data_IF_129810151230
#
_entry.id   IF_129810151230
#
_cell.length_a   1.000
_cell.length_b   1.000
_cell.length_c   1.000
_cell.angle_alpha   90.00
_cell.angle_beta   90.00
_cell.angle_gamma   90.00
#
_symmetry.space_group_name_H-M   'P 1'
#
loop_
_entity.id
_entity.type
_entity.pdbx_description
1 polymer ?
#
# COMPACT_ATOMS: atom_id res chain seq x y z
N UNK A 1 -6.00 17.59 10.37
CA UNK A 1 -6.02 16.26 9.26
C UNK A 1 -5.39 16.36 8.03
N UNK A 2 -3.97 16.07 8.00
CA UNK A 2 -2.85 17.14 6.93
C UNK A 2 -3.29 16.34 5.65
N UNK A 3 -3.58 17.16 4.52
CA UNK A 3 -3.87 17.13 3.02
C UNK A 3 -2.50 15.97 2.94
N UNK A 4 -2.95 14.77 3.00
CA UNK A 4 -2.08 13.36 2.57
C UNK A 4 -1.83 13.69 0.46
N UNK A 5 -0.60 14.31 0.26
CA UNK A 5 -0.05 14.85 -0.99
C UNK A 5 -0.21 13.29 -1.78
N UNK A 6 -0.90 12.76 -2.49
CA UNK A 6 -1.15 11.64 -3.34
C UNK A 6 0.09 11.39 -4.23
N UNK A 7 1.28 10.41 -3.81
CA UNK A 7 2.47 10.26 -4.85
C UNK A 7 1.60 10.13 -6.34
N UNK A 8 2.63 11.32 -7.02
CA UNK A 8 1.86 11.02 -8.91
C UNK A 8 2.02 9.56 -9.20
N UNK A 9 1.71 9.53 -9.91
CA UNK A 9 0.74 8.10 -10.56
C UNK A 9 2.40 8.04 -11.47
N UNK A 10 2.97 8.74 -11.93
CA UNK A 10 4.62 8.28 -12.59
C UNK A 10 4.98 7.74 -11.46
N UNK A 11 5.23 8.44 -10.42
CA UNK A 11 6.20 7.66 -9.71
C UNK A 11 5.82 6.72 -8.71
N UNK A 12 4.53 6.30 -8.70
CA UNK A 12 4.04 4.71 -8.19
C UNK A 12 4.15 3.82 -9.49
N UNK A 13 4.24 3.88 -10.34
CA UNK A 13 4.31 3.64 -12.27
C UNK A 13 6.05 2.74 -12.07
N UNK A 14 6.72 3.64 -11.55
CA UNK A 14 8.20 3.85 -11.11
C UNK A 14 8.81 2.96 -10.17
N UNK A 15 7.77 3.02 -9.04
CA UNK A 15 8.29 2.08 -7.92
C UNK A 15 7.60 0.93 -7.92
N UNK A 16 6.30 0.49 -8.88
CA UNK A 16 6.09 -0.86 -9.42
C UNK A 16 7.10 -1.84 -10.13
N UNK A 17 7.82 -0.86 -10.97
CA UNK A 17 8.51 -1.36 -11.76
C UNK A 17 9.99 -2.10 -11.42
N UNK A 18 10.39 -1.13 -10.40
CA UNK A 18 11.68 -1.54 -9.77
C UNK A 18 11.08 -2.39 -8.87
N UNK A 19 10.08 -3.04 -8.52
CA UNK A 19 9.62 -3.76 -7.62
C UNK A 19 9.72 -5.27 -8.22
N UNK A 20 8.99 -5.16 -9.71
CA UNK A 20 8.81 -6.25 -10.48
C UNK A 20 10.29 -6.65 -10.79
N UNK A 21 11.08 -5.95 -10.77
CA UNK A 21 12.16 -6.13 -11.46
C UNK A 21 13.32 -6.49 -10.86
N UNK A 22 12.96 -6.84 -9.03
CA UNK A 22 13.57 -7.00 -8.08
C UNK A 22 14.62 -6.04 -7.60
N UNK A 23 14.71 -5.14 -7.97
CA UNK A 23 15.80 -4.14 -7.86
C UNK A 23 15.19 -3.18 -6.70
N UNK A 24 14.28 -3.29 -5.43
CA UNK A 24 14.04 -2.96 -4.48
C UNK A 24 12.79 -4.18 -3.79
N UNK A 25 13.13 -3.95 -2.87
CA UNK A 25 12.35 -5.37 -2.03
C UNK A 25 11.24 -4.65 -1.37
N UNK A 26 10.24 -5.57 -0.91
CA UNK A 26 9.17 -5.23 -0.27
C UNK A 26 9.14 -3.80 0.37
N UNK A 27 9.92 -4.06 1.67
CA UNK A 27 9.94 -2.80 2.94
C UNK A 27 10.47 -2.03 2.34
N UNK A 28 11.57 -1.50 1.36
CA UNK A 28 11.66 -0.59 0.25
C UNK A 28 10.70 0.32 -0.36
N UNK A 29 10.11 -0.33 -1.52
CA UNK A 29 9.04 -0.36 -2.11
C UNK A 29 7.99 1.02 -0.93
N UNK A 30 7.23 -0.28 0.17
CA UNK A 30 6.21 0.13 1.10
C UNK A 30 6.89 2.02 1.68
N UNK A 31 8.37 1.47 2.07
CA UNK A 31 8.97 3.00 2.65
C UNK A 31 8.78 4.52 1.95
N UNK A 32 9.42 4.08 0.15
CA UNK A 32 8.91 4.58 -0.48
C UNK A 32 7.18 5.80 -1.11
N UNK A 33 7.01 4.28 -0.79
CA UNK A 33 5.28 4.86 -0.67
C UNK A 33 4.58 5.74 0.45
N UNK A 34 5.39 5.52 1.42
CA UNK A 34 4.82 5.71 2.92
C UNK A 34 4.15 7.40 2.88
N UNK A 35 4.79 7.94 2.01
CA UNK A 35 4.87 9.62 1.67
C UNK A 35 3.13 9.89 1.07
N UNK A 36 2.09 9.51 0.53
CA UNK A 36 0.99 9.71 0.04
C UNK A 36 -0.10 9.03 0.19
N UNK A 37 -0.37 7.58 -0.26
CA UNK A 37 -1.59 7.14 -0.70
C UNK A 37 -1.66 5.56 -0.13
N UNK A 38 -0.59 4.44 0.14
CA UNK A 38 -0.58 3.46 0.20
C UNK A 38 -1.13 3.42 1.40
N UNK A 39 -1.28 4.04 2.51
CA UNK A 39 -2.09 3.84 4.00
C UNK A 39 -3.32 3.65 3.63
N UNK A 40 -3.50 4.62 3.51
CA UNK A 40 -5.15 5.24 3.31
C UNK A 40 -6.27 3.50 2.41
N UNK A 41 -5.20 2.94 1.38
CA UNK A 41 -5.93 2.31 0.68
C UNK A 41 -5.63 0.75 1.25
N UNK A 42 -4.64 0.48 1.69
CA UNK A 42 -4.39 -0.47 2.62
C UNK A 42 -5.16 -0.42 3.74
N UNK A 43 -5.30 0.60 4.35
CA UNK A 43 -6.13 0.28 5.22
C UNK A 43 -7.29 0.01 5.47
N UNK A 44 -8.33 0.53 4.19
CA UNK A 44 -9.57 0.24 3.74
C UNK A 44 -9.07 -1.44 2.85
N UNK A 45 -7.95 -2.12 2.30
CA UNK A 45 -7.99 -3.30 1.94
C UNK A 45 -8.27 -4.25 3.17
N UNK A 46 -7.28 -3.27 4.63
CA UNK A 46 -6.49 -4.15 6.08
C UNK A 46 -8.25 -4.53 6.61
N UNK A 47 -9.08 -3.44 6.19
CA UNK A 47 -10.41 -2.75 7.38
C UNK A 47 -11.61 -4.17 6.72
N UNK A 48 -11.17 -4.30 5.46
CA UNK A 48 -12.05 -4.86 4.24
C UNK A 48 -12.09 -6.57 5.06
N UNK A 49 -10.68 -7.10 5.09
CA UNK A 49 -10.38 -8.26 4.84
C UNK A 49 -10.27 -9.02 6.33
N UNK A 50 -10.34 -7.65 7.40
CA UNK A 50 -10.70 -8.15 8.88
C UNK A 50 -12.18 -8.31 9.14
N UNK A 51 -12.80 -7.53 8.95
CA UNK A 51 -14.45 -8.03 8.31
C UNK A 51 -14.82 -9.18 7.83
N UNK A 52 -14.05 -9.73 6.77
CA UNK A 52 -14.13 -10.64 6.10
C UNK A 52 -13.66 -11.57 7.27
N UNK A 53 -12.43 -12.11 7.44
CA UNK A 53 -11.43 -12.78 8.48
C UNK A 53 -12.91 -13.17 9.77
N UNK A 54 -13.35 -12.31 10.55
CA UNK A 54 -14.28 -11.99 11.76
C UNK A 54 -15.58 -12.49 11.31
N UNK A 55 -16.00 -12.64 9.95
CA UNK A 55 -17.39 -13.14 9.50
C UNK A 55 -17.17 -14.19 9.14
N UNK A 56 -16.24 -15.01 8.57
CA UNK A 56 -15.81 -16.26 8.26
C UNK A 56 -15.20 -17.06 9.36
N UNK A 57 -14.70 -16.65 10.81
CA UNK A 57 -14.61 -17.28 11.82
C UNK A 57 -13.18 -18.11 11.57
N UNK A 58 -12.07 -17.69 11.34
CA UNK A 58 -10.77 -18.26 11.34
C UNK A 58 -10.57 -18.23 12.68
N UNK A 59 -10.75 -19.20 13.52
CA UNK A 59 -10.40 -19.46 14.78
C UNK A 59 -8.49 -20.23 15.02
#
# INVERSE_FOLDING_TARGET
MGEFEKVPEEVRRELNKLYREGAITRKQLMQRMKNGLFDHERLAVKEKFKKWAEKYNFK
#
